data_IF_619107797974
#
_entry.id   IF_619107797974
#
_cell.length_a   1.000
_cell.length_b   1.000
_cell.length_c   1.000
_cell.angle_alpha   90.00
_cell.angle_beta   90.00
_cell.angle_gamma   90.00
#
_symmetry.space_group_name_H-M   'P 1'
#
loop_
_entity.id
_entity.type
_entity.pdbx_description
1 polymer ?
#
# COMPACT_ATOMS: atom_id res chain seq x y z
N UNK A 1 16.45 30.18 -46.34
CA UNK A 1 15.18 31.24 -46.25
C UNK A 1 15.95 31.67 -44.51
N UNK A 2 15.76 32.84 -43.94
CA UNK A 2 15.90 33.48 -43.14
C UNK A 2 14.73 33.01 -41.63
N UNK A 3 15.11 32.20 -40.92
CA UNK A 3 13.93 32.34 -39.58
C UNK A 3 12.98 33.85 -39.44
N UNK A 4 12.20 33.53 -39.62
CA UNK A 4 11.18 34.91 -39.80
C UNK A 4 11.19 35.47 -38.01
N UNK A 5 11.18 36.49 -37.65
CA UNK A 5 11.28 37.29 -36.84
C UNK A 5 10.51 36.60 -35.44
N UNK A 6 9.40 36.39 -35.66
CA UNK A 6 8.35 35.45 -35.27
C UNK A 6 9.06 34.57 -34.45
N UNK A 7 9.58 33.47 -35.40
CA UNK A 7 9.71 31.99 -35.18
C UNK A 7 11.33 32.30 -34.11
N UNK A 8 11.89 33.58 -33.95
CA UNK A 8 12.88 33.33 -32.94
C UNK A 8 12.55 33.83 -31.59
N UNK A 9 11.15 34.05 -31.39
CA UNK A 9 10.70 34.25 -29.86
C UNK A 9 10.45 32.85 -29.22
N UNK A 10 10.48 33.02 -27.88
CA UNK A 10 10.63 31.74 -26.94
C UNK A 10 9.42 31.25 -26.99
N UNK A 11 8.19 32.14 -27.20
CA UNK A 11 7.01 31.89 -27.24
C UNK A 11 6.12 32.46 -28.27
N UNK A 12 6.03 31.94 -29.42
CA UNK A 12 5.70 32.40 -30.98
C UNK A 12 4.17 32.94 -30.54
N UNK A 13 3.64 32.85 -29.77
CA UNK A 13 1.58 33.61 -29.50
C UNK A 13 2.33 34.61 -28.47
N UNK A 14 3.59 34.60 -27.98
CA UNK A 14 3.31 36.20 -27.00
C UNK A 14 4.71 36.80 -27.63
N UNK A 15 4.08 37.91 -28.73
CA UNK A 15 4.50 38.39 -29.58
C UNK A 15 4.86 39.99 -28.58
N UNK A 16 4.50 40.19 -27.41
CA UNK A 16 4.67 41.61 -26.62
C UNK A 16 5.32 41.12 -25.43
N UNK A 17 5.83 42.35 -24.70
CA UNK A 17 6.70 41.81 -23.51
C UNK A 17 5.20 41.86 -22.16
N UNK A 18 5.44 40.73 -21.83
CA UNK A 18 3.99 41.09 -20.86
C UNK A 18 4.37 40.96 -19.40
N UNK A 19 5.64 40.44 -18.79
CA UNK A 19 6.35 40.22 -18.16
C UNK A 19 6.10 38.66 -17.27
N UNK A 20 6.13 37.91 -19.01
CA UNK A 20 6.37 36.47 -18.39
C UNK A 20 7.51 35.72 -18.31
N UNK A 21 7.69 34.91 -17.66
CA UNK A 21 8.96 34.98 -17.30
C UNK A 21 9.64 33.19 -18.53
N UNK A 22 11.03 33.00 -18.68
CA UNK A 22 11.28 32.09 -19.50
C UNK A 22 10.59 30.71 -19.04
N UNK A 23 10.99 30.50 -18.05
CA UNK A 23 10.40 29.23 -16.88
C UNK A 23 9.52 29.63 -15.67
N UNK A 24 8.36 29.30 -15.38
CA UNK A 24 7.73 28.62 -14.43
C UNK A 24 7.13 30.22 -14.45
N UNK A 25 5.83 30.73 -13.25
CA UNK A 25 5.35 31.88 -13.00
C UNK A 25 5.84 32.66 -11.97
N UNK A 26 6.81 32.60 -10.70
CA UNK A 26 6.76 33.06 -10.11
C UNK A 26 8.86 32.88 -10.04
N UNK A 27 9.64 33.35 -9.63
CA UNK A 27 11.19 33.22 -9.31
C UNK A 27 10.82 32.89 -8.06
N UNK A 28 10.37 33.36 -7.16
CA UNK A 28 10.09 33.32 -5.58
C UNK A 28 9.44 32.81 -4.40
N UNK A 29 9.80 32.07 -3.54
CA UNK A 29 9.34 30.96 -3.22
C UNK A 29 9.70 31.19 -1.67
N UNK A 30 8.83 30.55 -1.04
CA UNK A 30 9.60 29.67 0.65
C UNK A 30 10.76 28.36 0.45
N UNK A 31 11.58 29.08 0.55
CA UNK A 31 13.02 28.07 0.38
C UNK A 31 13.35 27.33 1.54
N UNK A 32 12.52 27.47 2.58
CA UNK A 32 12.77 26.55 3.71
C UNK A 32 11.81 24.77 3.68
N UNK A 33 12.21 24.31 3.01
CA UNK A 33 11.07 22.90 2.33
C UNK A 33 12.09 21.59 2.85
N UNK A 34 11.86 20.56 3.01
CA UNK A 34 12.56 19.71 3.43
C UNK A 34 13.10 19.30 1.97
N UNK A 35 14.33 18.98 2.12
CA UNK A 35 15.01 18.32 1.30
C UNK A 35 14.76 17.39 0.37
N UNK A 36 15.14 16.81 -0.69
CA UNK A 36 14.90 15.86 -1.64
C UNK A 36 16.45 15.03 -1.84
N UNK A 37 15.95 13.95 -2.43
CA UNK A 37 16.81 13.04 -2.72
C UNK A 37 18.01 13.60 -4.04
N UNK A 38 17.44 14.59 -5.00
CA UNK A 38 17.95 15.48 -5.86
C UNK A 38 18.44 17.23 -5.83
N UNK A 39 18.18 17.31 -4.19
CA UNK A 39 19.06 18.53 -3.75
C UNK A 39 20.44 18.06 -3.03
N UNK A 40 21.42 19.48 -2.69
CA UNK A 40 22.27 19.58 -2.68
C UNK A 40 23.90 18.74 -2.85
N UNK A 41 25.07 18.93 -2.51
CA UNK A 41 26.14 18.51 -3.07
C UNK A 41 25.98 17.09 -3.44
N UNK A 42 27.30 17.03 -3.45
CA UNK A 42 27.64 15.16 -4.32
C UNK A 42 27.68 14.04 -3.07
N UNK A 43 28.10 14.82 -2.09
CA UNK A 43 28.24 13.96 -1.10
C UNK A 43 27.24 13.93 0.24
N UNK A 44 25.75 14.56 0.10
CA UNK A 44 24.53 14.75 0.61
C UNK A 44 23.65 13.64 -0.14
N UNK A 45 24.01 12.13 0.83
CA UNK A 45 23.65 11.06 0.50
C UNK A 45 21.92 11.03 1.51
N UNK A 46 20.84 11.52 0.94
CA UNK A 46 19.68 11.57 1.72
C UNK A 46 19.07 9.81 2.46
N UNK A 47 18.33 9.22 0.88
CA UNK A 47 18.21 7.52 0.94
C UNK A 47 16.59 7.82 1.37
N UNK A 48 16.27 6.43 0.76
CA UNK A 48 14.85 6.80 0.58
C UNK A 48 14.15 5.40 1.45
N UNK A 49 14.56 4.94 2.64
CA UNK A 49 13.95 3.57 3.39
C UNK A 49 14.15 1.86 2.83
N UNK A 50 14.98 2.19 1.60
CA UNK A 50 14.65 1.06 0.73
C UNK A 50 15.60 0.01 0.75
N UNK A 51 16.76 0.33 1.46
CA UNK A 51 18.62 -0.55 1.60
C UNK A 51 19.15 -0.56 3.09
N UNK A 52 18.12 -0.99 3.98
CA UNK A 52 18.56 -1.62 5.28
C UNK A 52 19.22 -3.20 5.38
N UNK A 53 19.68 -3.71 4.14
CA UNK A 53 19.48 -5.26 4.26
C UNK A 53 20.81 -5.61 4.94
N UNK A 54 22.25 -5.23 4.00
CA UNK A 54 23.63 -5.78 4.41
C UNK A 54 24.34 -4.75 5.52
N UNK A 55 25.14 -4.81 4.71
CA UNK A 55 26.32 -3.74 5.54
C UNK A 55 27.20 -3.12 4.62
N UNK A 56 27.60 -2.24 4.71
CA UNK A 56 28.99 -1.63 3.82
C UNK A 56 30.29 -2.17 4.41
N UNK A 57 31.37 -2.50 3.82
CA UNK A 57 32.71 -3.12 3.59
C UNK A 57 33.56 -2.07 4.43
N UNK A 58 34.89 -2.22 4.63
CA UNK A 58 36.05 -1.78 5.02
C UNK A 58 36.28 -0.43 3.81
N UNK A 59 36.22 -1.06 2.48
CA UNK A 59 36.61 -0.30 1.24
C UNK A 59 35.65 0.25 0.76
N UNK A 60 34.17 0.37 1.34
CA UNK A 60 33.28 1.02 0.34
C UNK A 60 32.09 0.54 -0.37
N UNK A 61 32.67 -0.99 -0.22
CA UNK A 61 31.35 -1.77 -0.92
C UNK A 61 30.63 -2.31 -0.32
N UNK A 62 29.50 -3.03 -0.77
CA UNK A 62 28.35 -3.08 -0.24
C UNK A 62 27.99 -4.74 -0.18
N UNK A 63 28.14 -6.10 1.68
CA UNK A 63 27.71 -7.61 1.57
C UNK A 63 25.85 -7.42 1.80
N UNK A 64 25.33 -8.10 1.21
CA UNK A 64 23.94 -8.24 1.51
C UNK A 64 23.61 -8.86 2.21
N UNK A 65 22.98 -9.15 3.47
CA UNK A 65 23.03 -10.29 4.57
C UNK A 65 20.92 -10.78 3.84
N UNK A 66 21.21 -12.17 3.23
CA UNK A 66 19.79 -12.72 2.88
C UNK A 66 19.04 -13.05 3.73
N UNK A 67 19.37 -13.33 4.65
CA UNK A 67 18.07 -13.33 6.02
C UNK A 67 17.61 -11.69 6.59
N UNK A 68 18.23 -11.10 5.57
CA UNK A 68 17.24 -9.37 6.10
C UNK A 68 16.65 -8.84 5.14
N UNK A 69 16.80 -9.59 3.94
CA UNK A 69 15.58 -9.57 2.47
C UNK A 69 14.57 -9.84 2.53
N UNK A 70 13.71 -8.68 2.34
CA UNK A 70 11.79 -9.09 2.46
C UNK A 70 11.74 -10.22 1.40
N UNK A 71 10.98 -10.66 1.93
CA UNK A 71 10.52 -11.75 0.46
C UNK A 71 9.06 -11.90 0.70
N UNK A 72 8.58 -11.95 -0.49
CA UNK A 72 6.70 -11.89 -0.27
C UNK A 72 6.49 -13.27 -1.12
N UNK A 73 6.28 -14.26 0.26
CA UNK A 73 5.98 -15.28 -0.08
C UNK A 73 4.34 -15.51 -0.84
N UNK A 74 3.80 -16.31 -2.04
CA UNK A 74 2.89 -16.92 -2.35
C UNK A 74 2.53 -18.07 -2.32
N UNK A 75 1.21 -18.28 -1.64
CA UNK A 75 0.88 -19.33 -1.54
C UNK A 75 0.93 -20.42 -2.73
N UNK A 76 1.06 -21.29 -2.60
CA UNK A 76 1.41 -22.90 -3.24
C UNK A 76 0.71 -22.89 -4.37
N UNK A 77 -0.70 -23.11 -3.94
CA UNK A 77 -1.60 -23.53 -4.19
C UNK A 77 -3.30 -21.91 -4.49
N UNK A 78 -3.23 -21.26 -4.94
CA UNK A 78 -3.86 -19.92 -5.14
C UNK A 78 -5.25 -20.50 -4.88
N UNK A 79 -6.41 -19.95 -4.51
CA UNK A 79 -7.80 -19.98 -5.03
C UNK A 79 -8.47 -18.94 -5.50
N UNK A 80 -8.03 -18.95 -6.57
CA UNK A 80 -8.82 -18.50 -7.94
C UNK A 80 -10.49 -18.13 -7.81
N UNK A 81 -11.55 -18.93 -6.76
CA UNK A 81 -12.43 -18.20 -6.89
C UNK A 81 -12.97 -17.24 -5.59
N UNK A 82 -11.80 -16.91 -5.43
CA UNK A 82 -11.91 -15.63 -4.09
C UNK A 82 -11.76 -14.43 -4.86
N UNK A 83 -12.86 -13.80 -5.07
CA UNK A 83 -12.43 -12.26 -5.51
C UNK A 83 -12.14 -11.41 -4.72
N UNK A 84 -11.87 -9.82 -5.11
CA UNK A 84 -11.81 -8.79 -3.74
C UNK A 84 -12.75 -8.41 -3.03
N UNK A 85 -13.88 -8.57 -4.10
CA UNK A 85 -15.12 -8.17 -3.39
C UNK A 85 -15.89 -9.19 -3.45
N UNK A 86 -16.72 -8.78 -2.89
CA UNK A 86 -18.55 -9.80 -3.36
C UNK A 86 -19.82 -9.43 -3.71
N UNK A 87 -20.61 -10.49 -3.75
CA UNK A 87 -21.94 -9.87 -4.64
C UNK A 87 -22.64 -8.75 -3.84
N UNK A 88 -23.49 -7.58 -4.56
CA UNK A 88 -24.52 -7.21 -3.65
C UNK A 88 -25.39 -7.74 -3.64
N UNK A 89 -25.76 -9.54 -4.23
CA UNK A 89 -27.21 -10.01 -3.68
C UNK A 89 -26.93 -11.10 -2.35
N UNK A 90 -25.57 -10.88 -1.76
CA UNK A 90 -25.12 -11.56 -0.36
C UNK A 90 -25.37 -10.30 0.78
N UNK A 91 -26.11 -10.78 1.38
CA UNK A 91 -26.10 -10.11 2.94
C UNK A 91 -24.50 -9.85 3.42
N UNK A 92 -24.78 -8.59 4.44
CA UNK A 92 -23.39 -8.74 4.73
C UNK A 92 -24.17 -9.54 6.52
N UNK A 93 -23.11 -10.79 6.60
CA UNK A 93 -23.07 -11.59 7.89
C UNK A 93 -23.06 -10.93 8.90
N UNK A 94 -23.91 -11.05 9.92
CA UNK A 94 -24.02 -10.18 11.26
C UNK A 94 -23.54 -11.44 12.19
N UNK A 95 -22.70 -11.65 13.31
CA UNK A 95 -22.37 -12.62 14.26
C UNK A 95 -22.61 -11.97 15.34
N UNK A 96 -23.55 -12.86 16.38
CA UNK A 96 -23.50 -12.55 17.79
C UNK A 96 -22.93 -13.78 18.81
N UNK A 97 -22.69 -12.74 20.32
CA UNK A 97 -22.25 -13.60 21.05
C UNK A 97 -22.63 -13.73 22.44
N UNK A 98 -23.98 -14.36 22.52
CA UNK A 98 -24.96 -13.71 23.47
C UNK A 98 -24.36 -14.40 25.13
N UNK A 99 -23.82 -15.83 24.25
CA UNK A 99 -23.42 -16.73 25.71
C UNK A 99 -22.08 -16.27 26.10
N UNK A 100 -20.79 -15.17 24.82
CA UNK A 100 -19.67 -15.29 25.60
C UNK A 100 -19.33 -13.43 25.78
N UNK A 101 -18.90 -12.95 27.14
CA UNK A 101 -18.68 -11.88 27.29
C UNK A 101 -17.33 -11.09 26.75
N UNK A 102 -16.38 -11.83 26.03
CA UNK A 102 -15.62 -11.31 25.24
C UNK A 102 -15.73 -11.71 23.71
N UNK A 103 -16.87 -12.07 23.65
CA UNK A 103 -17.56 -12.24 22.37
C UNK A 103 -16.60 -13.24 21.49
N UNK A 104 -15.89 -13.15 20.41
CA UNK A 104 -15.22 -13.46 19.26
C UNK A 104 -13.54 -14.06 19.98
N UNK A 105 -13.78 -13.55 21.02
CA UNK A 105 -12.42 -13.44 21.74
C UNK A 105 -11.92 -14.37 22.89
N UNK A 106 -13.31 -15.02 23.47
CA UNK A 106 -13.66 -15.53 24.34
C UNK A 106 -13.43 -17.19 24.05
N UNK A 107 -12.02 -17.49 25.09
CA UNK A 107 -11.80 -18.25 25.58
C UNK A 107 -12.50 -19.99 25.56
N UNK A 108 -13.59 -19.58 26.07
CA UNK A 108 -14.93 -20.45 26.28
C UNK A 108 -15.17 -20.88 24.73
N UNK A 109 -15.40 -19.66 24.33
CA UNK A 109 -16.12 -19.69 22.95
C UNK A 109 -15.26 -20.96 22.32
N UNK A 110 -13.36 -20.26 21.83
CA UNK A 110 -12.78 -21.35 21.68
C UNK A 110 -12.92 -22.96 21.76
N UNK A 111 -13.09 -23.21 23.55
CA UNK A 111 -13.13 -24.83 23.72
C UNK A 111 -14.25 -25.32 23.71
N UNK A 112 -15.46 -24.54 23.31
CA UNK A 112 -16.98 -24.85 23.00
C UNK A 112 -16.88 -25.39 21.53
N UNK A 113 -16.55 -24.35 20.77
CA UNK A 113 -16.18 -25.22 19.05
C UNK A 113 -15.35 -25.77 18.93
N UNK A 114 -14.34 -26.48 19.69
CA UNK A 114 -12.95 -27.26 19.51
C UNK A 114 -14.29 -29.16 20.08
N UNK A 115 -14.72 -28.61 21.27
CA UNK A 115 -15.71 -29.56 21.40
C UNK A 115 -16.77 -30.12 20.02
N UNK A 116 -17.31 -28.67 19.59
CA UNK A 116 -18.07 -29.45 18.73
C UNK A 116 -17.19 -30.05 17.62
N UNK A 117 -16.05 -29.63 17.43
CA UNK A 117 -15.22 -30.15 16.17
C UNK A 117 -15.19 -31.75 16.48
N UNK A 118 -14.71 -32.31 17.73
CA UNK A 118 -14.22 -33.39 18.62
C UNK A 118 -15.60 -34.48 18.02
N UNK A 119 -16.72 -33.96 17.97
CA UNK A 119 -18.34 -34.25 18.23
C UNK A 119 -18.69 -34.93 16.76
N UNK A 120 -19.01 -33.35 15.79
CA UNK A 120 -19.26 -33.59 14.65
C UNK A 120 -18.34 -33.51 13.70
N UNK A 121 -17.09 -32.72 14.09
CA UNK A 121 -15.97 -32.64 12.64
C UNK A 121 -16.55 -31.78 12.03
N UNK A 122 -16.10 -31.50 10.53
CA UNK A 122 -16.02 -30.27 9.74
C UNK A 122 -17.18 -30.14 8.77
N UNK A 123 -18.15 -29.47 10.20
CA UNK A 123 -19.83 -28.95 9.70
C UNK A 123 -19.93 -27.57 9.28
N UNK A 124 -20.61 -27.78 8.03
CA UNK A 124 -20.83 -25.91 7.50
C UNK A 124 -21.50 -25.86 8.53
N UNK A 125 -21.47 -24.56 9.14
CA UNK A 125 -22.81 -23.53 9.60
C UNK A 125 -23.63 -22.57 9.41
N UNK A 126 -24.58 -22.39 10.06
CA UNK A 126 -25.92 -22.08 9.11
C UNK A 126 -25.42 -20.40 7.86
N UNK A 127 -24.31 -20.23 7.59
CA UNK A 127 -23.62 -19.17 7.47
C UNK A 127 -23.46 -19.50 6.14
N UNK A 128 -23.10 -20.89 5.86
CA UNK A 128 -23.08 -21.24 4.90
C UNK A 128 -23.94 -20.93 3.69
N UNK A 129 -25.07 -20.93 4.12
CA UNK A 129 -26.74 -20.40 3.22
C UNK A 129 -26.25 -18.44 2.62
N UNK A 130 -26.48 -18.54 0.76
CA UNK A 130 -26.14 -17.20 1.06
C UNK A 130 -27.75 -16.12 1.32
N UNK A 131 -28.46 -16.78 1.49
CA UNK A 131 -29.20 -15.55 1.95
C UNK A 131 -29.46 -15.52 3.71
N UNK A 132 -28.11 -16.27 4.43
CA UNK A 132 -28.47 -15.85 5.89
C UNK A 132 -27.70 -14.54 6.37
N UNK A 133 -28.28 -14.04 7.10
CA UNK A 133 -27.70 -12.53 7.36
C UNK A 133 -27.64 -12.30 9.19
N UNK A 134 -27.89 -13.23 9.99
CA UNK A 134 -27.41 -13.57 11.48
C UNK A 134 -26.46 -14.90 11.50
N UNK A 135 -25.71 -15.22 12.34
CA UNK A 135 -25.13 -16.28 12.68
C UNK A 135 -25.25 -16.46 14.36
N UNK A 136 -25.70 -17.04 15.05
CA UNK A 136 -25.35 -17.30 16.34
C UNK A 136 -24.47 -17.69 17.17
N UNK A 137 -23.57 -17.66 17.98
CA UNK A 137 -22.95 -19.04 18.69
C UNK A 137 -22.96 -18.71 20.09
#
# INVERSE_FOLDING_TARGET
MKPTPIAQLLRPWKKFRDGSLFYGLTKTGNKRVALTTKDGNKTMYKGTRSSGIGRHTKKGLYIINWNKVRTFVVPQVPNLQLKPLVSHKCPPLKQTFPSYKQGPMDTKFYYDRLLEYIKYGKVQSKSSEVDCYIEKF
#
